data_IF_177470509301
#
_entry.id   IF_177470509301
#
_cell.length_a   1.000
_cell.length_b   1.000
_cell.length_c   1.000
_cell.angle_alpha   90.00
_cell.angle_beta   90.00
_cell.angle_gamma   90.00
#
_symmetry.space_group_name_H-M   'P 1'
#
loop_
_entity.id
_entity.type
_entity.pdbx_description
1 polymer ?
#
# COMPACT_ATOMS: atom_id res chain seq x y z
N UNK A 1 -32.51 48.25 -19.67
CA UNK A 1 -31.03 47.27 -19.82
C UNK A 1 -30.30 47.18 -18.49
N UNK A 2 -30.57 47.08 -17.17
CA UNK A 2 -29.66 46.91 -16.06
C UNK A 2 -30.56 46.73 -15.09
N UNK A 3 -31.07 45.70 -15.14
CA UNK A 3 -31.34 44.52 -13.63
C UNK A 3 -31.08 43.09 -13.76
N UNK A 4 -30.55 42.77 -14.55
CA UNK A 4 -29.96 41.37 -14.75
C UNK A 4 -28.52 40.81 -14.10
N UNK A 5 -27.84 41.59 -13.46
CA UNK A 5 -26.07 41.34 -13.39
C UNK A 5 -26.15 41.41 -11.68
N UNK A 6 -27.30 41.44 -11.23
CA UNK A 6 -27.00 41.25 -9.40
C UNK A 6 -27.31 39.92 -8.80
N UNK A 7 -27.47 39.15 -9.72
CA UNK A 7 -27.78 37.71 -8.81
C UNK A 7 -26.87 36.30 -9.01
N UNK A 8 -26.14 36.69 -9.75
CA UNK A 8 -24.94 35.39 -10.23
C UNK A 8 -24.04 35.45 -9.30
N UNK A 9 -23.81 36.70 -8.20
CA UNK A 9 -21.90 36.55 -7.69
C UNK A 9 -22.50 36.17 -6.25
N UNK A 10 -23.62 35.75 -5.92
CA UNK A 10 -23.92 34.92 -4.41
C UNK A 10 -23.99 33.52 -4.36
N UNK A 11 -24.35 32.98 -5.25
CA UNK A 11 -23.77 31.45 -5.80
C UNK A 11 -22.65 30.78 -5.80
N UNK A 12 -21.61 31.67 -6.30
CA UNK A 12 -20.05 30.88 -6.36
C UNK A 12 -19.81 31.12 -4.86
N UNK A 13 -19.74 31.99 -3.99
CA UNK A 13 -19.08 32.09 -2.48
C UNK A 13 -19.89 30.94 -1.39
N UNK A 14 -20.72 30.45 -1.90
CA UNK A 14 -21.18 28.94 -0.67
C UNK A 14 -20.87 27.62 -0.74
N UNK A 15 -19.68 27.33 -1.77
CA UNK A 15 -18.82 26.03 -2.04
C UNK A 15 -17.38 26.18 -1.64
N UNK A 16 -16.64 27.40 -1.44
CA UNK A 16 -15.08 27.63 -1.29
C UNK A 16 -15.07 27.55 -0.15
N UNK A 17 -15.68 28.44 0.82
CA UNK A 17 -15.37 28.24 2.56
C UNK A 17 -15.62 27.12 3.47
N UNK A 18 -15.95 25.80 2.84
CA UNK A 18 -16.10 24.65 3.88
C UNK A 18 -15.11 23.58 3.85
N UNK A 19 -13.71 24.01 3.01
CA UNK A 19 -12.89 23.06 2.82
C UNK A 19 -11.65 23.85 3.83
N UNK A 20 -11.42 25.07 4.53
CA UNK A 20 -10.12 25.09 4.87
C UNK A 20 -10.01 25.17 6.25
N UNK A 21 -10.46 24.60 6.88
CA UNK A 21 -10.47 24.18 8.38
C UNK A 21 -10.00 22.89 9.00
N UNK A 22 -9.39 22.28 8.83
CA UNK A 22 -8.79 21.40 9.70
C UNK A 22 -7.52 21.40 9.53
N UNK A 23 -6.34 22.02 10.09
CA UNK A 23 -5.01 21.89 10.04
C UNK A 23 -4.69 21.96 11.26
N UNK A 24 -4.74 20.57 11.99
CA UNK A 24 -4.19 20.39 13.25
C UNK A 24 -2.39 19.73 12.87
N UNK A 25 -1.58 20.56 13.96
CA UNK A 25 -0.11 20.33 13.82
C UNK A 25 -0.04 19.47 14.51
N UNK A 26 -0.56 18.20 14.05
CA UNK A 26 -0.05 17.30 14.73
C UNK A 26 1.20 16.38 13.42
N UNK A 27 2.42 16.64 13.58
CA UNK A 27 3.25 15.86 13.02
C UNK A 27 3.08 14.65 13.04
N UNK A 28 2.20 13.97 12.42
CA UNK A 28 2.03 12.80 12.52
C UNK A 28 2.92 11.48 12.66
N UNK A 29 3.22 11.04 12.93
CA UNK A 29 4.07 9.73 13.56
C UNK A 29 3.63 8.69 12.32
N UNK A 30 2.11 8.92 11.79
CA UNK A 30 1.88 7.45 11.12
C UNK A 30 1.92 7.49 9.81
N UNK A 31 1.57 6.24 9.03
CA UNK A 31 1.65 5.80 7.79
C UNK A 31 0.10 6.23 7.27
N UNK A 32 -0.63 6.43 6.37
CA UNK A 32 -2.02 6.39 5.95
C UNK A 32 -1.60 6.25 4.46
N UNK A 33 -2.37 5.09 4.12
CA UNK A 33 -2.77 4.75 3.20
C UNK A 33 -4.65 5.66 2.46
N UNK A 34 -4.20 5.75 1.13
CA UNK A 34 -5.49 6.67 0.23
C UNK A 34 -6.14 5.75 -0.69
N UNK A 35 -6.64 5.09 -1.06
CA UNK A 35 -7.26 4.17 -2.02
C UNK A 35 -7.79 5.55 -3.22
N UNK A 36 -6.96 5.43 -4.37
CA UNK A 36 -7.26 6.44 -5.44
C UNK A 36 -8.56 5.50 -5.89
N UNK A 37 -8.51 3.86 -6.60
CA UNK A 37 -8.79 3.14 -7.30
C UNK A 37 -8.97 1.98 -6.95
N UNK A 38 -10.45 1.46 -7.03
CA UNK A 38 -10.92 -0.18 -6.69
C UNK A 38 -11.25 -0.55 -7.53
N UNK A 39 -11.58 -0.44 -8.85
CA UNK A 39 -12.19 -1.47 -9.62
C UNK A 39 -11.38 -1.94 -10.31
N UNK A 40 -12.01 -3.59 -10.60
CA UNK A 40 -11.41 -4.22 -11.64
C UNK A 40 -11.22 -3.81 -13.21
N UNK A 41 -10.24 -4.31 -14.18
CA UNK A 41 -10.40 -3.94 -15.63
C UNK A 41 -11.13 -2.94 -16.13
N UNK A 42 -11.97 -2.30 -15.67
CA UNK A 42 -13.25 -0.99 -15.81
C UNK A 42 -13.42 -0.02 -14.97
N UNK A 43 -13.32 1.48 -15.54
CA UNK A 43 -14.03 2.37 -15.06
C UNK A 43 -15.38 2.14 -15.10
N UNK A 44 -15.89 2.24 -13.67
CA UNK A 44 -17.22 2.13 -13.19
C UNK A 44 -17.42 3.32 -12.77
N UNK A 45 -18.95 3.99 -12.85
CA UNK A 45 -19.42 5.46 -12.10
C UNK A 45 -18.73 5.78 -10.92
N UNK A 46 -19.45 5.04 -9.96
CA UNK A 46 -18.36 5.62 -8.51
C UNK A 46 -16.73 4.76 -7.92
N UNK A 47 -16.22 4.11 -8.74
CA UNK A 47 -15.14 3.57 -8.80
C UNK A 47 -13.78 3.53 -9.84
N UNK A 48 -13.25 3.99 -9.54
CA UNK A 48 -11.31 4.46 -10.47
C UNK A 48 -11.01 2.81 -10.90
N UNK A 49 -9.92 2.88 -11.53
CA UNK A 49 -8.83 2.03 -12.08
C UNK A 49 -7.86 1.77 -10.60
N UNK A 50 -7.41 0.72 -10.60
CA UNK A 50 -6.27 0.47 -9.37
C UNK A 50 -5.09 2.10 -9.20
N UNK A 51 -5.54 2.68 -8.08
CA UNK A 51 -4.27 3.00 -7.87
C UNK A 51 -4.43 3.18 -6.19
N UNK A 52 -2.97 3.12 -5.38
CA UNK A 52 -3.11 3.45 -4.22
C UNK A 52 -1.93 4.23 -3.31
N UNK A 53 -2.17 5.73 -3.03
CA UNK A 53 -1.09 6.56 -2.25
C UNK A 53 -0.88 5.77 -0.64
N UNK A 54 0.27 5.76 -0.77
CA UNK A 54 0.60 5.80 1.14
C UNK A 54 1.48 6.76 1.54
N UNK A 55 1.83 7.60 2.36
CA UNK A 55 1.26 8.95 2.80
C UNK A 55 2.42 8.68 3.81
N UNK A 56 3.72 9.11 3.74
CA UNK A 56 4.79 9.08 5.50
C UNK A 56 5.31 10.22 5.73
N UNK A 57 5.78 11.23 6.41
CA UNK A 57 5.64 12.22 6.65
C UNK A 57 5.97 13.23 5.23
N UNK A 58 5.05 13.40 4.55
CA UNK A 58 4.59 14.37 3.73
C UNK A 58 5.27 13.61 1.86
N UNK A 59 6.01 12.36 2.25
CA UNK A 59 6.54 11.93 0.86
C UNK A 59 5.19 10.96 0.81
N UNK A 60 5.02 10.62 -0.52
CA UNK A 60 4.05 9.23 -1.36
C UNK A 60 4.78 8.41 -1.95
N UNK A 61 4.38 7.46 -1.45
CA UNK A 61 4.74 6.15 -2.49
C UNK A 61 3.45 5.83 -3.14
N UNK A 62 3.46 6.00 -4.70
CA UNK A 62 2.25 4.99 -5.66
C UNK A 62 2.17 3.65 -5.91
N UNK A 63 0.80 2.92 -5.54
CA UNK A 63 1.06 1.64 -5.40
C UNK A 63 -0.11 1.31 -7.27
N UNK A 64 0.41 1.03 -8.28
CA UNK A 64 -0.18 1.12 -9.31
C UNK A 64 -0.55 2.36 -9.90
N UNK A 65 -0.85 2.47 -11.13
CA UNK A 65 -1.02 3.62 -11.75
C UNK A 65 -2.03 3.63 -13.01
N UNK A 66 -3.64 3.00 -12.56
CA UNK A 66 -4.42 3.13 -13.52
C UNK A 66 -4.55 4.27 -14.03
N UNK A 67 -5.67 4.17 -15.42
CA UNK A 67 -5.93 5.47 -16.34
C UNK A 67 -6.59 6.79 -15.17
N UNK A 68 -6.60 7.36 -15.21
CA UNK A 68 -7.41 8.75 -14.41
C UNK A 68 -6.51 9.18 -13.17
N UNK A 69 -5.43 7.84 -12.90
CA UNK A 69 -5.15 8.17 -11.81
C UNK A 69 -4.28 9.68 -11.09
N UNK A 70 -4.09 10.52 -12.37
CA UNK A 70 -3.36 11.96 -11.51
C UNK A 70 -4.89 12.65 -11.77
N UNK A 71 -5.76 12.76 -12.08
CA UNK A 71 -7.15 13.46 -11.89
C UNK A 71 -7.45 13.50 -10.53
N UNK A 72 -7.12 11.92 -10.23
CA UNK A 72 -7.60 11.48 -8.72
C UNK A 72 -6.79 11.88 -7.79
N UNK A 73 -4.97 12.13 -8.19
CA UNK A 73 -4.50 12.94 -7.17
C UNK A 73 -4.71 13.91 -6.85
N UNK A 74 -5.28 14.83 -7.73
CA UNK A 74 -5.95 16.48 -7.57
C UNK A 74 -6.85 16.26 -6.68
N UNK A 75 -8.08 15.22 -7.15
CA UNK A 75 -9.14 15.54 -6.28
C UNK A 75 -8.67 15.02 -5.21
N UNK A 76 -8.05 14.04 -4.54
CA UNK A 76 -6.98 14.18 -3.20
C UNK A 76 -6.73 14.96 -2.48
N UNK A 77 -6.49 16.41 -3.28
CA UNK A 77 -5.19 17.20 -2.69
C UNK A 77 -3.66 16.76 -2.55
N UNK A 78 -3.63 15.41 -3.23
CA UNK A 78 -2.33 15.25 -3.15
C UNK A 78 -1.22 15.15 -4.41
N UNK A 79 0.07 16.52 -3.75
CA UNK A 79 0.76 16.88 -4.77
C UNK A 79 1.27 16.04 -5.41
N UNK A 80 1.89 15.77 -6.74
CA UNK A 80 2.50 15.22 -8.08
C UNK A 80 3.96 15.30 -7.60
N UNK A 81 4.39 16.18 -7.25
CA UNK A 81 6.15 16.66 -6.72
C UNK A 81 6.10 15.60 -4.99
N UNK A 82 5.25 15.42 -4.62
CA UNK A 82 5.62 14.65 -3.59
C UNK A 82 5.91 12.97 -3.62
N UNK A 83 5.39 12.38 -4.52
CA UNK A 83 5.46 11.09 -4.67
C UNK A 83 7.03 10.59 -5.23
N UNK A 84 7.50 9.91 -4.47
CA UNK A 84 8.95 9.77 -4.27
C UNK A 84 9.29 8.17 -5.28
N UNK A 85 8.36 7.32 -5.41
CA UNK A 85 8.73 6.18 -5.87
C UNK A 85 6.78 5.80 -6.54
N UNK A 86 6.72 5.03 -7.37
CA UNK A 86 5.65 4.33 -8.19
C UNK A 86 6.44 2.98 -8.26
N UNK A 87 5.31 2.17 -7.99
CA UNK A 87 5.31 0.66 -7.79
C UNK A 87 4.60 -0.10 -8.94
N UNK A 88 4.45 -0.64 -9.72
CA UNK A 88 3.90 -1.15 -11.04
C UNK A 88 3.32 -3.06 -10.79
N UNK A 89 2.22 -3.14 -10.54
CA UNK A 89 2.60 -4.89 -9.72
C UNK A 89 2.60 -5.70 -11.17
N UNK A 90 1.65 -5.21 -12.26
CA UNK A 90 1.67 -5.75 -13.64
C UNK A 90 1.19 -5.12 -14.56
N UNK A 91 1.34 -5.73 -15.89
CA UNK A 91 0.55 -4.99 -17.19
C UNK A 91 -0.35 -5.07 -17.75
N UNK A 92 -1.64 -5.53 -17.02
CA UNK A 92 -2.76 -5.13 -17.16
C UNK A 92 -2.80 -3.49 -17.19
N UNK A 93 -3.79 -3.08 -17.95
CA UNK A 93 -4.33 -1.37 -18.94
C UNK A 93 -4.94 -1.15 -17.30
N UNK A 94 -5.46 -1.52 -16.44
CA UNK A 94 -6.29 -0.58 -15.33
C UNK A 94 -5.18 -0.60 -14.10
N UNK A 95 -4.04 -1.51 -14.18
CA UNK A 95 -2.90 -0.90 -13.45
C UNK A 95 -1.74 -0.01 -13.96
N UNK A 96 -1.67 0.40 -15.18
CA UNK A 96 -0.16 1.38 -15.62
C UNK A 96 -0.61 2.51 -16.70
N UNK A 97 -1.50 1.86 -17.43
CA UNK A 97 -1.72 2.93 -18.51
C UNK A 97 -1.68 4.52 -17.84
N UNK A 98 -2.07 5.05 -16.32
CA UNK A 98 -2.17 6.30 -16.43
C UNK A 98 -0.56 7.02 -16.09
N UNK A 99 -0.01 6.16 -15.99
CA UNK A 99 1.75 6.63 -15.37
C UNK A 99 2.61 7.63 -16.93
N UNK A 100 1.94 7.29 -17.76
CA UNK A 100 2.40 8.26 -18.97
C UNK A 100 1.89 9.61 -18.78
N UNK A 101 0.64 9.85 -18.58
CA UNK A 101 0.12 10.92 -18.58
C UNK A 101 0.84 11.74 -17.19
N UNK A 102 0.82 11.27 -16.09
CA UNK A 102 1.07 11.32 -14.78
C UNK A 102 2.65 11.76 -15.32
N UNK A 103 3.90 11.14 -15.74
CA UNK A 103 5.14 11.48 -15.85
C UNK A 103 5.46 12.61 -16.64
N UNK A 104 4.32 12.81 -17.85
CA UNK A 104 4.23 14.00 -18.77
C UNK A 104 3.91 15.39 -17.83
N UNK A 105 2.98 15.45 -16.83
CA UNK A 105 2.72 16.19 -16.38
C UNK A 105 3.28 16.50 -15.00
N UNK A 106 4.56 15.64 -14.73
CA UNK A 106 5.43 15.72 -13.28
C UNK A 106 6.68 16.93 -14.09
N UNK A 107 6.91 16.12 -16.00
CA UNK A 107 8.02 16.73 -16.23
C UNK A 107 7.62 18.49 -16.45
N UNK A 108 6.16 18.86 -17.13
CA UNK A 108 6.10 20.07 -17.66
C UNK A 108 5.68 21.10 -16.75
N UNK A 109 5.62 20.35 -15.33
CA UNK A 109 5.28 20.71 -14.06
C UNK A 109 6.90 21.53 -13.69
N UNK A 110 7.99 21.07 -14.45
CA UNK A 110 9.44 20.91 -13.74
C UNK A 110 9.68 20.64 -12.83
N UNK A 111 9.43 19.15 -12.46
CA UNK A 111 10.44 18.83 -10.97
C UNK A 111 11.58 18.50 -11.40
N UNK A 112 11.99 18.49 -9.84
CA UNK A 112 13.41 18.40 -9.91
C UNK A 112 14.08 17.08 -9.24
N UNK A 113 12.75 17.14 -8.48
CA UNK A 113 13.11 15.70 -7.30
C UNK A 113 13.16 14.18 -8.42
N UNK A 114 14.39 13.49 -8.06
CA UNK A 114 14.51 12.06 -8.81
C UNK A 114 13.04 11.03 -7.89
N UNK A 115 12.46 10.47 -9.77
CA UNK A 115 11.80 9.74 -9.23
C UNK A 115 11.87 8.34 -9.08
N UNK A 116 11.78 6.87 -8.60
CA UNK A 116 12.08 5.82 -8.86
C UNK A 116 10.41 4.80 -9.50
N UNK A 117 11.15 4.20 -10.46
CA UNK A 117 9.60 3.33 -11.18
C UNK A 117 10.19 1.91 -10.61
N UNK A 118 9.41 1.43 -9.88
CA UNK A 118 9.72 -0.19 -10.17
C UNK A 118 8.81 -0.97 -10.74
N UNK A 119 8.80 -1.83 -11.60
CA UNK A 119 8.31 -2.56 -12.68
C UNK A 119 8.80 -3.50 -13.27
N UNK A 120 7.69 -4.04 -14.36
CA UNK A 120 8.13 -5.10 -15.22
C UNK A 120 9.02 -4.27 -16.20
N UNK A 121 10.05 -4.93 -17.11
CA UNK A 121 10.83 -4.20 -17.82
C UNK A 121 10.29 -3.89 -19.03
N UNK A 122 8.75 -4.52 -19.69
CA UNK A 122 8.31 -4.15 -20.65
C UNK A 122 7.49 -2.50 -20.59
N UNK A 123 7.44 -2.08 -19.17
CA UNK A 123 7.04 -1.23 -18.79
C UNK A 123 7.77 -0.25 -19.08
N UNK A 124 8.89 -0.58 -19.10
CA UNK A 124 10.54 0.54 -18.58
C UNK A 124 10.61 0.78 -20.15
N UNK A 125 10.69 -0.03 -21.12
CA UNK A 125 10.82 -0.42 -22.26
C UNK A 125 9.85 0.69 -22.95
N UNK A 126 9.06 0.62 -23.12
CA UNK A 126 7.38 1.67 -23.22
C UNK A 126 7.45 2.82 -23.22
N UNK A 127 8.09 3.09 -21.89
CA UNK A 127 8.38 4.14 -21.57
C UNK A 127 9.34 5.43 -22.37
N UNK A 128 10.15 4.23 -22.61
CA UNK A 128 11.43 5.52 -23.66
C UNK A 128 10.71 4.90 -24.97
N UNK A 129 9.84 4.71 -25.43
CA UNK A 129 9.33 5.09 -26.58
C UNK A 129 8.40 6.26 -26.91
N UNK A 130 7.77 6.70 -25.87
CA UNK A 130 6.49 7.68 -25.50
C UNK A 130 7.21 8.83 -26.20
N UNK A 131 6.69 9.28 -26.70
CA UNK A 131 7.44 11.35 -26.91
C UNK A 131 6.87 12.15 -25.94
N UNK A 132 8.06 12.35 -25.13
CA UNK A 132 7.70 13.30 -24.18
C UNK A 132 8.41 12.49 -22.70
N UNK A 133 8.48 11.35 -23.08
CA UNK A 133 9.53 10.61 -22.12
C UNK A 133 10.49 9.59 -22.32
N UNK A 134 10.99 10.16 -23.89
CA UNK A 134 12.43 9.48 -24.07
C UNK A 134 13.58 10.01 -23.26
N UNK A 135 14.18 9.26 -23.41
CA UNK A 135 15.58 9.47 -22.67
C UNK A 135 16.22 11.20 -23.36
N UNK A 136 16.39 12.18 -22.19
CA UNK A 136 16.89 13.09 -22.86
C UNK A 136 15.38 14.38 -23.16
N UNK A 137 13.97 13.81 -22.90
CA UNK A 137 12.57 14.86 -23.22
C UNK A 137 12.57 15.12 -21.84
N UNK A 138 12.58 13.92 -20.95
CA UNK A 138 12.04 14.76 -19.25
C UNK A 138 13.47 15.57 -18.31
N UNK A 139 12.37 16.63 -17.80
CA UNK A 139 12.97 17.46 -17.23
C UNK A 139 13.47 16.85 -15.41
N UNK A 140 13.26 15.65 -15.36
CA UNK A 140 14.04 14.96 -14.07
C UNK A 140 14.78 13.51 -14.03
N UNK A 141 15.32 13.22 -12.94
CA UNK A 141 16.17 11.77 -13.17
C UNK A 141 14.79 10.74 -12.97
N UNK A 142 14.87 9.65 -13.46
CA UNK A 142 14.24 8.24 -13.37
C UNK A 142 14.86 7.42 -13.32
N UNK A 143 14.85 6.66 -11.90
CA UNK A 143 15.52 5.44 -11.28
C UNK A 143 15.14 4.28 -11.38
N UNK A 144 15.20 3.30 -12.54
CA UNK A 144 14.29 2.29 -13.22
C UNK A 144 14.62 1.22 -11.89
N UNK A 145 14.13 0.33 -11.41
CA UNK A 145 14.07 -0.62 -10.63
C UNK A 145 13.24 -1.96 -11.52
N UNK A 146 13.83 -3.20 -12.17
CA UNK A 146 13.41 -3.59 -13.20
C UNK A 146 13.35 -5.38 -12.26
N UNK A 147 11.55 -5.43 -12.64
CA UNK A 147 11.30 -6.62 -12.34
C UNK A 147 11.62 -7.68 -13.09
N UNK A 148 11.74 -8.71 -13.07
CA UNK A 148 12.16 -10.09 -14.09
C UNK A 148 11.13 -10.90 -13.68
N UNK A 149 10.58 -11.64 -14.68
CA UNK A 149 9.68 -12.91 -14.49
C UNK A 149 10.09 -13.87 -13.38
N UNK A 150 11.56 -14.36 -13.57
CA UNK A 150 11.95 -15.13 -12.53
C UNK A 150 12.23 -14.22 -11.02
N UNK A 151 11.78 -13.39 -10.56
CA UNK A 151 12.42 -12.06 -9.27
C UNK A 151 11.75 -13.06 -8.46
N UNK A 152 12.31 -13.69 -7.32
CA UNK A 152 12.34 -14.30 -5.84
C UNK A 152 11.77 -12.80 -5.33
N UNK A 153 11.32 -13.26 -3.94
CA UNK A 153 11.15 -11.86 -2.72
C UNK A 153 12.30 -11.22 -2.11
N UNK A 154 12.73 -9.96 -2.71
CA UNK A 154 13.36 -9.09 -2.74
C UNK A 154 13.02 -7.42 -2.32
N UNK A 155 14.19 -6.75 -1.80
CA UNK A 155 13.99 -5.62 -1.88
C UNK A 155 14.11 -4.61 -2.87
N UNK A 156 12.88 -3.69 -3.34
CA UNK A 156 13.12 -3.52 -4.45
C UNK A 156 13.06 -1.36 -4.35
N UNK A 157 13.27 -1.46 -2.81
CA UNK A 157 13.20 0.40 -2.86
C UNK A 157 13.32 0.66 -1.14
N UNK A 158 14.56 1.47 -0.77
CA UNK A 158 15.06 2.01 0.48
C UNK A 158 15.00 3.47 0.69
N UNK A 159 14.23 4.21 1.19
CA UNK A 159 14.32 5.31 1.25
C UNK A 159 13.26 6.21 2.16
N UNK A 160 13.42 7.76 2.74
CA UNK A 160 12.55 8.05 3.56
C UNK A 160 11.81 7.55 4.78
N UNK A 161 12.63 6.16 5.43
CA UNK A 161 12.91 5.71 6.57
C UNK A 161 11.63 4.74 6.31
N UNK A 162 11.56 4.09 5.06
CA UNK A 162 10.56 3.19 4.67
C UNK A 162 11.47 2.14 3.95
N UNK A 163 11.48 0.22 4.09
CA UNK A 163 11.44 -0.02 2.90
C UNK A 163 10.48 -0.75 1.63
N UNK A 164 10.65 -1.29 0.89
CA UNK A 164 9.35 -2.27 0.24
C UNK A 164 10.15 -3.17 -0.43
N UNK A 165 9.59 -4.29 0.30
CA UNK A 165 10.04 -5.74 -0.72
C UNK A 165 8.60 -6.51 -1.66
N UNK A 166 8.69 -6.87 -2.76
CA UNK A 166 7.96 -7.25 -3.60
C UNK A 166 8.66 -8.85 -3.90
N UNK A 167 6.98 -9.32 -3.88
CA UNK A 167 7.04 -11.24 -4.00
C UNK A 167 6.21 -11.47 -5.45
N UNK A 168 6.46 -12.45 -5.94
CA UNK A 168 5.73 -12.71 -7.26
C UNK A 168 4.44 -13.04 -6.95
N UNK A 169 3.41 -12.87 -7.57
CA UNK A 169 1.88 -13.42 -7.16
C UNK A 169 1.61 -14.25 -8.44
N UNK A 170 -0.09 -14.91 -8.53
CA UNK A 170 -0.73 -16.23 -9.21
C UNK A 170 -1.34 -15.29 -9.68
N UNK A 171 -1.19 -14.87 -10.97
CA UNK A 171 -2.07 -14.01 -12.04
C UNK A 171 -2.49 -14.36 -13.17
N UNK A 172 -1.85 -15.92 -13.75
CA UNK A 172 -1.68 -15.83 -15.03
C UNK A 172 -0.76 -15.35 -15.73
N UNK A 173 0.10 -13.97 -15.70
CA UNK A 173 0.83 -13.21 -15.87
C UNK A 173 1.63 -13.25 -15.03
N UNK A 174 2.92 -12.61 -15.54
CA UNK A 174 3.68 -11.70 -14.49
C UNK A 174 3.44 -10.91 -13.88
N UNK A 175 3.11 -10.69 -12.36
CA UNK A 175 2.52 -10.03 -11.63
C UNK A 175 3.28 -10.48 -9.76
N UNK A 176 3.55 -9.34 -9.45
CA UNK A 176 3.88 -8.83 -7.53
C UNK A 176 3.10 -8.00 -7.29
N UNK A 177 3.46 -8.61 -5.65
CA UNK A 177 2.72 -7.83 -4.82
C UNK A 177 3.89 -7.03 -3.76
N UNK A 178 3.61 -6.38 -3.05
CA UNK A 178 4.42 -5.00 -2.53
C UNK A 178 4.39 -5.02 -0.65
N UNK A 179 5.19 -5.47 -0.09
CA UNK A 179 5.53 -5.07 1.05
C UNK A 179 6.29 -4.09 1.88
N UNK A 180 5.59 -2.89 2.89
CA UNK A 180 6.30 -1.73 3.14
C UNK A 180 6.30 -2.01 4.67
N UNK A 181 7.81 -1.73 5.04
CA UNK A 181 7.76 -1.31 5.95
C UNK A 181 8.92 -0.40 6.53
N UNK A 182 8.82 -0.27 7.87
CA UNK A 182 9.24 1.13 8.33
C UNK A 182 10.63 0.78 8.57
N UNK A 183 12.20 1.17 8.39
CA UNK A 183 13.17 1.30 8.29
C UNK A 183 13.07 1.53 10.01
N UNK A 184 13.69 0.26 11.25
CA UNK A 184 13.51 0.64 12.55
C UNK A 184 15.08 1.15 12.69
N UNK A 185 15.01 1.07 13.78
CA UNK A 185 16.92 1.89 14.37
C UNK A 185 17.50 0.43 14.35
N UNK A 186 18.30 0.75 15.02
CA UNK A 186 19.33 -0.57 15.60
C UNK A 186 18.05 -1.40 16.38
N UNK A 187 18.12 -2.76 15.85
CA UNK A 187 17.34 -3.91 16.23
C UNK A 187 16.53 -3.70 17.38
N UNK A 188 15.73 -3.23 17.13
CA UNK A 188 14.36 -3.43 19.17
C UNK A 188 13.92 -4.75 19.44
N UNK A 189 14.75 -4.94 20.56
CA UNK A 189 14.69 -6.25 21.17
C UNK A 189 13.26 -6.46 21.68
N UNK A 190 12.61 -7.42 21.67
CA UNK A 190 10.95 -7.36 22.43
C UNK A 190 11.74 -7.92 23.42
N UNK A 191 11.43 -7.70 25.03
CA UNK A 191 12.18 -7.81 26.20
C UNK A 191 10.97 -9.02 26.51
N UNK A 192 9.76 -9.35 26.31
CA UNK A 192 9.17 -10.69 26.65
C UNK A 192 9.68 -11.91 25.99
N UNK A 193 9.76 -11.76 24.69
CA UNK A 193 10.56 -12.85 24.07
C UNK A 193 11.96 -12.86 24.55
N UNK A 194 12.40 -11.89 24.15
CA UNK A 194 13.99 -12.27 25.02
C UNK A 194 13.99 -12.96 26.28
N UNK A 195 13.22 -12.52 27.46
CA UNK A 195 13.29 -13.16 28.98
C UNK A 195 12.96 -15.17 28.48
N UNK A 196 11.66 -14.76 27.29
CA UNK A 196 11.06 -16.22 27.30
C UNK A 196 12.39 -17.33 26.92
N UNK A 197 13.53 -16.36 25.91
CA UNK A 197 14.86 -17.04 25.54
C UNK A 197 15.60 -17.40 26.07
N UNK A 198 15.79 -16.56 27.42
CA UNK A 198 16.20 -16.68 28.64
C UNK A 198 17.61 -15.80 28.46
N UNK A 199 17.12 -14.19 28.12
CA UNK A 199 17.91 -13.28 27.89
C UNK A 199 17.73 -12.40 29.42
N UNK A 200 18.61 -11.93 30.08
CA UNK A 200 17.72 -11.46 31.38
C UNK A 200 19.26 -10.36 31.45
N UNK A 201 20.21 -10.02 30.96
CA UNK A 201 20.71 -9.27 31.29
C UNK A 201 21.12 -8.23 30.12
N UNK A 202 21.36 -6.46 30.77
CA UNK A 202 20.95 -5.51 29.65
C UNK A 202 22.29 -5.65 28.71
N UNK A 203 23.46 -6.10 29.33
CA UNK A 203 24.14 -6.67 27.98
C UNK A 203 24.21 -7.54 26.99
N UNK A 204 23.36 -8.26 27.40
CA UNK A 204 22.91 -9.57 26.37
C UNK A 204 22.02 -8.36 25.58
N UNK A 205 21.02 -7.83 25.99
CA UNK A 205 20.26 -6.61 24.94
C UNK A 205 20.43 -6.14 24.14
N UNK A 206 22.00 -5.54 24.47
CA UNK A 206 22.72 -4.51 23.97
C UNK A 206 23.58 -5.00 22.53
N UNK A 207 23.44 -6.64 22.48
CA UNK A 207 24.36 -7.40 22.01
C UNK A 207 23.28 -7.82 20.45
N UNK A 208 22.21 -7.82 21.41
CA UNK A 208 20.98 -8.61 20.01
C UNK A 208 20.40 -7.02 19.81
N UNK A 209 20.46 -6.16 19.94
CA UNK A 209 20.31 -4.65 19.42
C UNK A 209 21.26 -4.22 18.57
N UNK A 210 22.45 -4.75 18.94
CA UNK A 210 23.71 -4.41 17.80
C UNK A 210 23.58 -5.81 16.95
N UNK A 211 23.18 -6.66 16.56
CA UNK A 211 22.81 -7.81 15.28
C UNK A 211 24.08 -8.83 15.75
N UNK A 212 24.43 -8.97 16.94
CA UNK A 212 24.98 -9.98 17.83
C UNK A 212 24.06 -11.47 18.00
N UNK A 213 24.43 -12.64 17.69
CA UNK A 213 24.24 -13.56 18.44
C UNK A 213 24.58 -13.67 19.96
N UNK A 214 23.68 -14.15 20.26
CA UNK A 214 24.53 -14.45 22.24
C UNK A 214 23.87 -16.13 22.03
N UNK A 215 25.50 -16.69 22.91
CA UNK A 215 25.04 -18.02 23.20
C UNK A 215 25.00 -17.94 24.93
N UNK A 216 23.82 -18.88 25.24
CA UNK A 216 23.72 -18.97 26.93
C UNK A 216 24.33 -20.33 27.51
N UNK A 217 24.25 -19.94 29.05
CA UNK A 217 25.52 -21.06 29.32
C UNK A 217 25.08 -22.20 29.64
N UNK A 218 23.88 -22.48 28.90
CA UNK A 218 23.38 -23.88 28.69
C UNK A 218 23.35 -24.80 26.90
N UNK A 219 24.25 -23.63 26.75
CA UNK A 219 24.51 -23.65 25.26
C UNK A 219 23.45 -23.80 24.11
N UNK A 220 22.56 -23.08 24.19
CA UNK A 220 21.94 -22.93 23.46
C UNK A 220 22.10 -21.09 22.84
N UNK A 221 21.85 -21.11 21.66
CA UNK A 221 22.20 -19.60 20.77
C UNK A 221 20.85 -19.29 21.18
N UNK A 222 20.82 -17.57 20.94
CA UNK A 222 19.96 -16.72 20.50
C UNK A 222 19.96 -15.71 19.55
N UNK A 223 20.08 -15.67 18.20
CA UNK A 223 20.03 -14.68 16.93
C UNK A 223 18.62 -13.57 17.22
N UNK A 224 19.47 -11.98 17.02
CA UNK A 224 18.63 -11.08 16.99
C UNK A 224 16.89 -11.58 16.40
N UNK A 225 16.95 -11.99 15.29
CA UNK A 225 15.70 -12.75 14.73
C UNK A 225 14.34 -13.03 15.60
N UNK A 226 15.09 -13.90 16.78
CA UNK A 226 14.23 -14.89 17.43
C UNK A 226 14.06 -14.08 18.63
N UNK A 227 14.35 -12.83 19.00
CA UNK A 227 13.64 -11.87 19.71
C UNK A 227 13.69 -10.27 19.19
N UNK A 228 13.59 -9.98 17.98
CA UNK A 228 13.16 -8.53 17.61
C UNK A 228 11.92 -8.50 17.45
N UNK A 229 11.41 -7.50 18.73
CA UNK A 229 10.44 -6.68 18.54
C UNK A 229 9.83 -6.79 17.00
N UNK A 230 8.41 -7.03 17.34
CA UNK A 230 7.77 -7.05 15.82
C UNK A 230 7.63 -5.77 15.28
N UNK A 231 8.22 -5.76 14.22
CA UNK A 231 8.06 -4.29 13.18
C UNK A 231 6.87 -3.85 13.10
N UNK A 232 6.16 -2.75 13.43
CA UNK A 232 4.96 -2.31 13.46
C UNK A 232 4.68 -1.39 12.07
N UNK A 233 3.74 -1.21 11.36
CA UNK A 233 3.79 -0.35 10.64
C UNK A 233 4.00 -1.05 9.49
N UNK A 234 3.93 -2.12 9.34
CA UNK A 234 3.83 -2.89 7.94
C UNK A 234 2.12 -2.39 7.06
N UNK A 235 2.45 -2.74 5.87
CA UNK A 235 1.43 -2.53 4.90
C UNK A 235 1.84 -3.31 3.81
N UNK A 236 0.74 -4.56 3.45
CA UNK A 236 1.38 -5.01 2.32
C UNK A 236 -0.05 -5.04 1.19
N UNK A 237 0.38 -4.87 -0.01
CA UNK A 237 -0.39 -4.90 -1.36
C UNK A 237 -0.71 -5.96 -1.81
N UNK A 238 -1.19 -6.87 -2.00
CA UNK A 238 -1.62 -7.84 -3.16
C UNK A 238 -2.68 -8.00 -3.57
N UNK A 239 -2.83 -7.86 -5.00
CA UNK A 239 -3.48 -7.59 -5.98
C UNK A 239 -3.40 -8.28 -6.99
N UNK A 240 -4.49 -8.34 -7.85
CA UNK A 240 -4.58 -9.35 -8.82
C UNK A 240 -4.09 -11.04 -8.19
N UNK A 241 -4.56 -11.28 -8.22
CA UNK A 241 -3.56 -12.90 -7.58
C UNK A 241 -4.79 -13.57 -7.10
N UNK A 242 -4.32 -15.39 -7.04
CA UNK A 242 -5.32 -16.49 -6.51
C UNK A 242 -4.27 -16.96 -5.07
N UNK A 243 -5.27 -17.45 -4.20
CA UNK A 243 -4.37 -17.34 -2.72
C UNK A 243 -2.95 -18.59 -3.49
N UNK A 244 -1.98 -17.60 -2.98
CA UNK A 244 -0.34 -18.02 -3.17
C UNK A 244 0.58 -17.59 -2.05
N UNK A 245 1.73 -18.52 -2.32
CA UNK A 245 2.56 -18.71 -1.00
C UNK A 245 3.21 -16.80 -0.58
N UNK A 246 3.20 -16.56 -2.27
CA UNK A 246 4.08 -14.86 -2.50
C UNK A 246 3.07 -13.88 -1.62
N UNK A 247 2.19 -14.26 -2.20
CA UNK A 247 0.68 -13.15 -1.28
C UNK A 247 0.73 -13.36 0.59
N UNK A 248 0.91 -14.69 0.92
CA UNK A 248 1.40 -14.93 2.08
C UNK A 248 2.37 -14.77 3.18
N UNK A 249 3.41 -14.61 2.02
CA UNK A 249 4.70 -13.74 2.92
C UNK A 249 4.62 -12.20 2.74
N UNK A 250 4.35 -11.72 1.58
CA UNK A 250 4.25 -10.14 1.74
C UNK A 250 3.19 -9.71 3.20
N UNK A 251 1.80 -10.49 3.42
CA UNK A 251 0.81 -10.39 3.96
C UNK A 251 1.13 -10.69 5.90
N UNK A 252 2.19 -11.54 5.69
CA UNK A 252 3.06 -12.23 7.03
C UNK A 252 2.70 -11.08 8.31
N UNK A 253 1.90 -11.12 9.23
CA UNK A 253 1.50 -10.06 10.70
C UNK A 253 1.94 -8.11 9.65
N UNK A 254 0.90 -8.04 8.49
CA UNK A 254 1.18 -6.61 8.52
C UNK A 254 -0.06 -6.17 9.12
N UNK A 255 0.16 -4.75 9.67
CA UNK A 255 -0.67 -3.87 10.26
C UNK A 255 -1.91 -4.28 9.59
N UNK A 256 -2.03 -3.54 8.01
CA UNK A 256 -2.64 -3.51 7.16
C UNK A 256 -2.65 -4.13 6.03
N UNK A 257 -3.87 -4.84 5.47
CA UNK A 257 -3.55 -5.92 3.74
C UNK A 257 -4.32 -5.34 3.30
N UNK A 258 -4.05 -4.97 2.01
CA UNK A 258 -5.09 -4.17 0.46
C UNK A 258 -4.99 -6.07 -0.43
N UNK A 259 -6.08 -6.28 -0.20
CA UNK A 259 -6.14 -7.64 -0.89
C UNK A 259 -7.04 -8.03 -1.94
N UNK A 260 -7.10 -8.46 -3.57
CA UNK A 260 -7.58 -8.74 -4.56
C UNK A 260 -9.00 -9.86 -3.92
N UNK A 261 -10.55 -8.90 -4.31
CA UNK A 261 -11.53 -9.51 -4.31
C UNK A 261 -12.45 -9.03 -5.08
N UNK A 262 -12.00 -9.64 -6.29
CA UNK A 262 -12.93 -9.52 -7.40
C UNK A 262 -14.06 -9.95 -7.46
N UNK A 263 -14.29 -10.97 -6.62
CA UNK A 263 -14.98 -12.40 -6.77
C UNK A 263 -15.91 -12.36 -5.60
N UNK A 264 -16.79 -12.71 -5.56
CA UNK A 264 -17.78 -13.35 -4.75
C UNK A 264 -17.34 -14.89 -4.61
N UNK A 265 -17.51 -16.03 -3.84
CA UNK A 265 -17.75 -17.09 -3.00
C UNK A 265 -18.62 -17.92 -4.44
N UNK A 266 -19.49 -17.31 -4.70
CA UNK A 266 -20.89 -17.98 -5.93
C UNK A 266 -19.89 -17.86 -7.21
N UNK A 267 -18.97 -16.95 -7.60
CA UNK A 267 -18.14 -17.12 -8.81
C UNK A 267 -16.63 -17.62 -8.40
N UNK A 268 -16.31 -18.55 -7.70
CA UNK A 268 -15.34 -19.20 -7.31
C UNK A 268 -14.22 -19.21 -8.71
N UNK A 269 -14.63 -20.51 -9.58
CA UNK A 269 -14.56 -21.11 -10.74
C UNK A 269 -13.65 -19.97 -11.32
N UNK A 270 -14.74 -18.87 -11.58
CA UNK A 270 -14.43 -17.85 -12.27
C UNK A 270 -13.09 -16.83 -11.92
N UNK A 271 -13.54 -16.56 -10.44
CA UNK A 271 -11.86 -16.10 -9.93
C UNK A 271 -10.63 -16.79 -10.41
N UNK A 272 -11.09 -17.94 -9.85
CA UNK A 272 -9.91 -19.07 -10.14
C UNK A 272 -9.35 -19.45 -11.83
N UNK A 273 -10.23 -18.97 -12.51
CA UNK A 273 -9.64 -19.14 -13.87
C UNK A 273 -9.29 -17.65 -14.93
N UNK A 274 -9.69 -16.75 -14.08
CA UNK A 274 -9.18 -15.30 -14.11
C UNK A 274 -8.08 -15.17 -13.42
N UNK A 275 -7.64 -15.48 -12.36
CA UNK A 275 -6.51 -14.89 -11.77
C UNK A 275 -6.15 -14.44 -10.58
N UNK A 276 -7.57 -14.48 -10.07
CA UNK A 276 -8.25 -13.69 -9.01
C UNK A 276 -8.54 -14.29 -7.98
N UNK A 277 -8.97 -13.73 -6.87
CA UNK A 277 -9.42 -14.11 -5.35
C UNK A 277 -10.75 -13.99 -4.87
N UNK A 278 -11.55 -14.65 -4.22
CA UNK A 278 -12.85 -14.40 -3.78
C UNK A 278 -12.86 -13.52 -2.67
N UNK A 279 -13.67 -12.55 -2.45
CA UNK A 279 -13.97 -12.02 -1.03
C UNK A 279 -13.27 -13.18 0.61
N UNK A 280 -14.23 -14.42 0.27
CA UNK A 280 -13.38 -14.92 1.40
C UNK A 280 -12.02 -15.63 1.15
N UNK A 281 -11.43 -16.27 -0.01
CA UNK A 281 -10.10 -16.08 0.56
C UNK A 281 -9.42 -15.02 0.49
N UNK A 282 -9.80 -13.85 0.22
CA UNK A 282 -8.76 -13.13 0.87
C UNK A 282 -8.84 -12.70 2.28
N UNK A 283 -9.62 -13.03 2.71
CA UNK A 283 -9.80 -13.48 4.53
C UNK A 283 -9.25 -14.42 4.95
N UNK A 284 -9.46 -15.56 4.17
CA UNK A 284 -8.65 -16.68 4.78
C UNK A 284 -7.05 -16.35 5.06
N UNK A 285 -6.52 -16.00 3.70
CA UNK A 285 -4.91 -15.48 3.62
C UNK A 285 -5.26 -14.43 4.98
N UNK A 286 -5.55 -13.47 5.05
CA UNK A 286 -5.64 -12.30 6.17
C UNK A 286 -5.38 -12.81 7.45
N UNK A 287 -6.50 -14.05 7.58
CA UNK A 287 -6.42 -14.91 9.07
C UNK A 287 -4.69 -15.71 8.99
N UNK A 288 -4.73 -16.15 7.92
CA UNK A 288 -3.29 -17.16 8.13
C UNK A 288 -2.37 -16.50 8.32
N UNK A 289 -2.33 -15.40 7.44
CA UNK A 289 -1.12 -14.32 7.70
C UNK A 289 -0.69 -13.56 9.18
N UNK A 290 -2.12 -13.86 9.82
CA UNK A 290 -1.98 -13.32 10.67
C UNK A 290 -2.26 -11.39 10.58
N UNK A 291 -2.76 -10.91 9.88
CA UNK A 291 -2.47 -9.73 9.80
C UNK A 291 -3.59 -8.95 10.58
N UNK A 292 -3.44 -7.71 10.59
CA UNK A 292 -3.86 -6.86 12.22
C UNK A 292 -5.25 -6.26 10.88
N UNK A 293 -5.53 -5.93 10.26
CA UNK A 293 -6.82 -5.26 9.10
C UNK A 293 -6.74 -5.74 7.53
N UNK A 294 -8.10 -5.91 7.18
CA UNK A 294 -7.78 -6.63 5.92
C UNK A 294 -8.72 -5.49 5.19
N UNK A 295 -8.26 -4.71 3.76
CA UNK A 295 -9.24 -4.03 3.03
C UNK A 295 -9.21 -4.78 1.81
N UNK A 296 -10.56 -5.03 1.96
CA UNK A 296 -10.93 -5.82 0.49
C UNK A 296 -10.76 -4.49 -1.01
N UNK A 297 -10.40 -4.66 -1.91
CA UNK A 297 -10.06 -4.10 -3.00
C UNK A 297 -10.47 -4.81 -4.42
N UNK A 298 -10.44 -4.56 -5.79
CA UNK A 298 -10.06 -4.78 -7.21
C UNK A 298 -11.57 -5.26 -7.34
N UNK A 299 -12.88 -4.47 -6.75
CA UNK A 299 -14.35 -5.12 -7.10
C UNK A 299 -14.52 -5.00 -8.82
N UNK A 300 -14.87 -6.40 -9.30
CA UNK A 300 -15.42 -6.58 -10.41
C UNK A 300 -16.44 -5.55 -10.87
N UNK A 301 -16.71 -5.12 -12.15
CA UNK A 301 -17.90 -4.30 -12.33
C UNK A 301 -19.25 -4.92 -12.52
N UNK A 302 -19.81 -6.08 -12.27
CA UNK A 302 -21.00 -6.64 -12.49
C UNK A 302 -21.27 -6.58 -10.62
N UNK A 303 -20.31 -6.24 -9.39
CA UNK A 303 -21.31 -5.61 -8.59
C UNK A 303 -21.35 -4.56 -8.60
N UNK A 304 -22.21 -3.78 -8.78
CA UNK A 304 -22.60 -2.25 -8.57
C UNK A 304 -22.74 -2.06 -6.61
N UNK A 305 -23.21 -3.07 -5.98
CA UNK A 305 -22.85 -3.30 -4.25
C UNK A 305 -22.05 -4.44 -4.08
N UNK A 306 -20.79 -3.70 -3.27
CA UNK A 306 -19.91 -4.93 -2.76
C UNK A 306 -20.16 -5.53 -1.06
N UNK A 307 -21.31 -5.06 -0.78
CA UNK A 307 -21.72 -5.67 0.47
C UNK A 307 -21.78 -7.19 0.74
N UNK A 308 -22.11 -7.66 -0.35
CA UNK A 308 -22.06 -9.52 -0.29
C UNK A 308 -20.74 -9.98 -0.37
N UNK A 309 -19.99 -9.05 -1.03
CA UNK A 309 -18.84 -9.78 -0.55
C UNK A 309 -18.06 -9.13 0.80
N UNK A 310 -18.07 -8.01 1.19
CA UNK A 310 -17.71 -7.28 2.85
C UNK A 310 -18.89 -8.49 3.23
N UNK A 311 -19.68 -9.17 3.19
CA UNK A 311 -20.40 -10.16 4.50
C UNK A 311 -19.25 -11.65 4.26
N UNK A 312 -19.41 -11.90 3.49
CA UNK A 312 -18.30 -13.44 2.90
C UNK A 312 -16.63 -12.82 4.08
N UNK A 313 -16.27 -12.14 3.78
CA UNK A 313 -15.16 -12.10 4.23
C UNK A 313 -15.25 -11.58 5.94
N UNK A 314 -16.12 -11.04 6.29
CA UNK A 314 -16.21 -11.21 7.70
C UNK A 314 -17.08 -12.25 8.68
N UNK A 315 -17.44 -13.18 7.50
CA UNK A 315 -17.77 -14.30 8.50
C UNK A 315 -16.32 -15.22 8.68
N UNK A 316 -15.07 -14.65 8.19
CA UNK A 316 -13.74 -15.63 8.05
C UNK A 316 -12.55 -14.52 9.31
N UNK A 317 -12.88 -13.31 8.80
CA UNK A 317 -11.80 -12.35 9.25
C UNK A 317 -12.56 -11.21 9.79
N UNK A 318 -12.59 -10.86 10.74
CA UNK A 318 -13.58 -9.60 11.82
C UNK A 318 -13.37 -8.36 11.31
N UNK A 319 -11.63 -8.30 11.46
CA UNK A 319 -11.22 -6.81 11.08
C UNK A 319 -11.27 -6.73 9.72
N UNK A 320 -12.20 -7.07 9.04
CA UNK A 320 -12.31 -6.44 7.20
C UNK A 320 -13.49 -5.35 6.68
N UNK A 321 -12.95 -5.09 6.27
CA UNK A 321 -13.51 -3.17 5.99
C UNK A 321 -13.54 -3.36 3.64
N UNK A 322 -14.56 -2.46 3.09
CA UNK A 322 -13.60 -2.48 1.96
C UNK A 322 -13.25 -0.79 1.52
N UNK A 323 -12.14 -1.22 0.95
CA UNK A 323 -11.56 0.10 0.29
C UNK A 323 -12.26 1.02 -0.09
N UNK A 324 -12.06 2.12 0.82
CA UNK A 324 -13.53 3.27 0.39
C UNK A 324 -12.30 4.49 -0.39
N UNK A 325 -12.58 4.67 -1.35
CA UNK A 325 -11.67 5.69 -2.34
C UNK A 325 -11.95 7.28 -1.50
N UNK A 326 -10.42 8.01 -1.62
CA UNK A 326 -10.49 9.09 -0.81
C UNK A 326 -9.90 9.00 0.62
N UNK A 327 -10.80 7.95 1.24
CA UNK A 327 -10.64 7.61 2.87
C UNK A 327 -8.99 7.16 2.97
N UNK A 328 -8.85 7.89 4.19
CA UNK A 328 -7.22 7.81 4.53
C UNK A 328 -7.28 6.61 6.15
N UNK A 329 -6.59 5.68 5.63
CA UNK A 329 -6.59 4.28 6.61
C UNK A 329 -5.15 4.59 7.32
N UNK A 330 -5.11 4.86 8.64
CA UNK A 330 -3.59 5.40 9.35
C UNK A 330 -3.49 3.32 9.55
N UNK A 331 -1.78 3.54 9.76
CA UNK A 331 -1.00 2.66 9.81
C UNK A 331 -0.47 2.95 11.64
N UNK A 332 -0.37 2.34 12.20
CA UNK A 332 -0.19 2.77 13.42
C UNK A 332 1.64 2.15 13.29
N UNK A 333 2.98 2.90 14.18
CA UNK A 333 3.71 2.02 14.55
C UNK A 333 3.78 1.97 16.12
N UNK A 334 2.84 3.05 16.86
CA UNK A 334 3.33 2.90 18.04
C UNK A 334 2.04 2.44 18.33
N UNK A 335 1.95 1.09 19.13
CA UNK A 335 0.49 0.27 19.12
C UNK A 335 -0.50 1.36 19.94
N UNK A 336 -1.54 0.94 19.95
CA UNK A 336 -2.63 1.59 21.15
C UNK A 336 -2.37 0.84 22.50
N UNK A 337 -1.92 1.49 23.42
CA UNK A 337 -1.72 1.44 25.05
C UNK A 337 -3.35 1.01 25.55
N UNK A 338 -3.51 -0.43 25.24
CA UNK A 338 -4.20 -1.28 25.65
C UNK A 338 -5.27 -0.08 27.06
N UNK A 339 -5.79 0.76 27.03
CA UNK A 339 -6.55 0.94 27.59
C UNK A 339 -7.29 -0.18 28.58
N UNK A 340 -6.75 -0.74 29.19
CA UNK A 340 -6.87 -1.83 30.19
C UNK A 340 -7.79 -1.09 31.47
N UNK A 341 -9.20 -0.94 31.32
CA UNK A 341 -10.03 -0.82 32.37
C UNK A 341 -9.24 -1.01 33.61
N UNK A 342 -9.53 0.50 34.41
CA UNK A 342 -9.14 0.52 36.07
C UNK A 342 -10.27 0.06 36.34
N UNK A 343 -10.45 -1.15 37.43
CA UNK A 343 -11.42 -1.31 38.15
C UNK A 343 -11.56 -0.02 38.73
N UNK A 344 -12.88 0.38 38.66
CA UNK A 344 -13.49 1.32 40.06
C UNK A 344 -13.61 0.78 41.43
N UNK A 345 -12.90 1.30 42.25
CA UNK A 345 -13.40 1.22 43.64
C UNK A 345 -13.99 2.89 43.89
#
# INVERSE_FOLDING_TARGET
MSLLCSRMDSMHRCISANYLKKGSKHCSKLMELIPLGTSSATIVQDRGLSAYVLRNRGKVLLFDCGDGTQFRLLKAGIRRSRIRAIFISHLHGDHYVGIFGLLISMSLERRETPLTIVAPRELIDIIGTIPGLRPGEIHFQIQYVVLEEDCKSQEVYRGHGLQVRAAPLDHGRFCVGYRVEKIDGPNQIDGVLAHAHGIDQQEQFQRLAAGHTIQLPDGRTVSPDQVKKRSRGAFAYVTDTRPCEGGLDLAGDADLLVHDATFSQEDTERASSTGHSTARDAALLAKTAGAGKLLLTHFSARYSDVTLLRQEALAVFSNTEIAEEYREYSIDFEGARSQTDSPNE
#
